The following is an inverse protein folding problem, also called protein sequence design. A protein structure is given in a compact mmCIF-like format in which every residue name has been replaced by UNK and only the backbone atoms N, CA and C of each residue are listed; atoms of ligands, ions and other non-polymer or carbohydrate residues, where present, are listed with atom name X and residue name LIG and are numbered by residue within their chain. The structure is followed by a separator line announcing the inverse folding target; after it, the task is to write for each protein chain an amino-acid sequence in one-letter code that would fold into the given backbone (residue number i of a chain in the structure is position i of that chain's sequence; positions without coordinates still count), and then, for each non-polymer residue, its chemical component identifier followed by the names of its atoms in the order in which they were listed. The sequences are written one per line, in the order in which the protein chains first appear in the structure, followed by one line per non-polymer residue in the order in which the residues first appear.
data_IF_200741780145
#
_entry.id   IF_200741780145
#
_cell.length_a   1.000
_cell.length_b   1.000
_cell.length_c   1.000
_cell.angle_alpha   90.00
_cell.angle_beta   90.00
_cell.angle_gamma   90.00
#
_symmetry.space_group_name_H-M   'P 1'
#
loop_
_entity.id
_entity.type
_entity.pdbx_description
1 polymer ?
#
# COMPACT_ATOMS: atom_id res chain seq x y z
N UNK A 1 6.89 -14.82 6.71
CA UNK A 1 7.81 -13.81 6.84
C UNK A 1 7.89 -12.24 7.00
N UNK A 2 6.64 -11.85 6.47
CA UNK A 2 6.08 -10.54 6.79
C UNK A 2 5.32 -10.08 7.49
N UNK A 3 4.71 -11.08 8.04
CA UNK A 3 4.15 -10.67 9.72
C UNK A 3 5.10 -10.70 10.66
N UNK A 4 6.27 -11.83 10.68
CA UNK A 4 7.14 -11.62 11.91
C UNK A 4 7.90 -10.25 11.59
N UNK A 5 8.36 -9.56 10.53
CA UNK A 5 8.80 -8.26 10.37
C UNK A 5 7.88 -7.04 11.27
N UNK A 6 6.62 -7.21 10.74
CA UNK A 6 5.61 -6.15 11.27
C UNK A 6 5.53 -6.70 12.73
N UNK A 7 5.44 -7.64 13.30
CA UNK A 7 5.91 -8.46 15.02
C UNK A 7 6.54 -7.55 15.59
N UNK A 8 7.76 -7.88 14.50
CA UNK A 8 9.05 -7.33 15.14
C UNK A 8 9.22 -6.05 15.74
N UNK A 9 9.24 -5.20 14.88
CA UNK A 9 8.85 -3.72 14.87
C UNK A 9 8.10 -3.32 16.03
N UNK A 10 6.81 -3.77 16.14
CA UNK A 10 5.97 -3.18 17.24
C UNK A 10 6.00 -4.46 18.17
N UNK A 11 7.26 -4.91 18.87
CA UNK A 11 7.03 -5.36 20.32
C UNK A 11 7.12 -5.08 21.70
N UNK A 12 6.12 -3.64 21.50
CA UNK A 12 5.36 -2.99 22.35
C UNK A 12 4.22 -3.01 22.76
N UNK A 13 2.95 -3.49 21.96
CA UNK A 13 1.58 -3.59 21.75
C UNK A 13 1.39 -5.62 21.79
N UNK A 14 1.13 -5.54 22.85
CA UNK A 14 -0.01 -6.67 23.02
C UNK A 14 -1.59 -6.71 22.88
N UNK A 15 -2.03 -6.76 21.05
CA UNK A 15 -2.76 -6.85 20.48
C UNK A 15 -3.04 -7.09 19.17
N UNK A 16 -3.93 -7.30 18.44
CA UNK A 16 -4.19 -7.55 17.01
C UNK A 16 -4.01 -6.00 16.32
N UNK A 17 -2.87 -5.87 15.69
CA UNK A 17 -2.77 -4.71 14.61
C UNK A 17 -4.28 -4.11 13.97
N UNK A 18 -4.23 -3.07 13.74
CA UNK A 18 -5.02 -2.49 12.47
C UNK A 18 -4.45 -2.33 11.80
N UNK A 19 -4.72 -3.28 10.20
CA UNK A 19 -3.96 -3.31 8.84
C UNK A 19 -4.68 -2.15 8.00
N UNK A 20 -4.47 -1.38 7.17
CA UNK A 20 -4.63 -0.69 5.83
C UNK A 20 -3.91 -1.12 4.62
N UNK A 21 -4.49 -1.83 3.93
CA UNK A 21 -4.17 -2.04 2.98
C UNK A 21 -4.55 -1.17 1.69
N UNK A 22 -3.66 -1.16 1.04
CA UNK A 22 -3.55 -0.08 -0.70
C UNK A 22 -3.05 -0.29 -1.66
N UNK A 23 -3.77 -0.50 -2.96
CA UNK A 23 -3.11 -0.92 -3.88
C UNK A 23 -4.17 -0.17 -4.86
N UNK A 24 -4.29 -0.22 -6.78
CA UNK A 24 -4.86 0.37 -7.35
C UNK A 24 -5.42 -0.87 -8.03
N UNK A 25 -6.64 -0.89 -8.84
CA UNK A 25 -7.12 -1.75 -9.37
C UNK A 25 -6.11 -2.65 -10.05
N UNK A 26 -6.42 -3.98 -10.67
CA UNK A 26 -5.74 -4.53 -11.57
C UNK A 26 -4.52 -5.16 -10.87
N UNK A 27 -3.75 -5.77 -11.38
CA UNK A 27 -2.43 -6.30 -10.83
C UNK A 27 -1.50 -6.34 -9.35
N UNK A 28 -2.12 -4.94 -9.70
CA UNK A 28 -1.59 -4.27 -7.82
C UNK A 28 -2.25 -5.08 -6.65
N UNK A 29 -3.85 -5.01 -7.02
CA UNK A 29 -4.78 -5.36 -6.44
C UNK A 29 -4.82 -7.15 -6.28
N UNK A 30 -4.51 -7.58 -7.35
CA UNK A 30 -4.24 -9.12 -7.12
C UNK A 30 -3.01 -9.38 -6.33
N UNK A 31 -1.51 -8.71 -6.34
CA UNK A 31 -0.52 -8.90 -5.44
C UNK A 31 -1.08 -8.73 -4.08
N UNK A 32 -1.72 -7.42 -4.20
CA UNK A 32 -2.01 -7.12 -2.43
C UNK A 32 -3.19 -8.58 -1.97
N UNK A 33 -3.79 -8.88 -2.82
CA UNK A 33 -4.73 -10.23 -2.21
C UNK A 33 -4.19 -11.36 -1.82
N UNK A 34 -3.15 -11.66 -2.43
CA UNK A 34 -2.02 -12.53 -1.85
C UNK A 34 -1.33 -12.29 -0.44
N UNK A 35 -1.76 -11.27 0.09
CA UNK A 35 -1.28 -11.00 1.28
C UNK A 35 -2.36 -11.35 2.11
N UNK A 36 -3.93 -11.77 1.68
CA UNK A 36 -4.72 -12.22 2.67
C UNK A 36 -4.78 -13.19 4.09
N UNK A 37 -3.84 -13.75 4.01
CA UNK A 37 -3.44 -14.70 5.02
C UNK A 37 -2.95 -13.80 6.28
N UNK A 38 -2.73 -12.77 6.19
CA UNK A 38 -2.53 -11.67 7.20
C UNK A 38 -3.53 -11.57 7.82
N UNK A 39 -4.53 -11.08 6.99
CA UNK A 39 -5.97 -10.30 7.51
C UNK A 39 -6.59 -11.10 8.48
N UNK A 40 -6.53 -12.65 8.31
CA UNK A 40 -7.12 -13.62 9.13
C UNK A 40 -6.78 -13.42 10.70
N UNK A 41 -5.42 -12.71 11.06
CA UNK A 41 -5.31 -12.76 12.62
C UNK A 41 -5.09 -10.98 13.09
N UNK A 42 -5.40 -10.22 12.19
CA UNK A 42 -5.52 -8.61 12.32
C UNK A 42 -7.05 -7.93 11.83
N UNK A 43 -7.12 -6.98 12.38
CA UNK A 43 -7.68 -6.19 11.83
C UNK A 43 -7.87 -5.40 10.48
N UNK A 44 -8.42 -5.34 9.90
CA UNK A 44 -7.86 -4.97 8.12
C UNK A 44 -8.77 -4.51 7.44
N UNK A 45 -8.49 -3.28 6.96
CA UNK A 45 -9.14 -2.60 5.40
C UNK A 45 -8.63 -2.41 4.23
N UNK A 46 -9.00 -2.54 3.22
CA UNK A 46 -8.82 -1.96 1.81
C UNK A 46 -8.82 -0.84 1.10
N UNK A 47 -7.70 0.25 0.63
CA UNK A 47 -7.90 1.54 0.13
C UNK A 47 -8.00 1.12 -1.43
N UNK A 48 -8.37 1.07 -2.42
CA UNK A 48 -8.46 0.79 -3.80
C UNK A 48 -9.19 1.96 -4.42
N UNK A 49 -8.77 1.85 -5.73
CA UNK A 49 -9.60 3.07 -6.87
C UNK A 49 -10.86 2.27 -7.33
N UNK A 50 -11.90 2.59 -7.46
CA UNK A 50 -13.33 2.40 -8.25
C UNK A 50 -12.75 2.54 -9.61
N UNK A 51 -12.52 0.75 -10.24
CA UNK A 51 -12.49 0.48 -11.85
C UNK A 51 -14.42 0.23 -12.03
N UNK A 52 -14.50 0.83 -13.46
CA UNK A 52 -15.95 0.76 -13.91
C UNK A 52 -16.32 -0.57 -13.84
N UNK A 53 -15.67 -1.75 -12.99
CA UNK A 53 -16.47 -3.21 -12.77
C UNK A 53 -16.70 -3.59 -11.56
N UNK A 54 -18.19 -3.45 -11.26
CA UNK A 54 -17.77 -4.48 -9.75
C UNK A 54 -17.26 -4.98 -8.79
N UNK A 55 -16.03 -4.38 -8.38
CA UNK A 55 -14.91 -5.39 -7.86
C UNK A 55 -15.64 -6.15 -6.63
N UNK A 56 -15.48 -7.25 -6.38
CA UNK A 56 -15.56 -7.74 -5.25
C UNK A 56 -14.12 -7.98 -4.58
N UNK A 57 -14.01 -6.73 -3.49
CA UNK A 57 -12.48 -7.86 -2.63
C UNK A 57 -12.65 -8.26 -1.71
N UNK A 58 -11.78 -9.03 -1.62
CA UNK A 58 -11.12 -10.34 -0.10
C UNK A 58 -11.72 -9.34 1.19
N UNK A 59 -11.82 -8.12 1.02
CA UNK A 59 -12.20 -7.24 2.32
C UNK A 59 -14.09 -7.18 2.78
N UNK A 60 -14.35 -7.14 1.33
CA UNK A 60 -16.04 -7.05 1.17
C UNK A 60 -16.19 -5.46 1.81
N UNK A 61 -17.26 -5.37 2.53
CA UNK A 61 -17.56 -3.65 3.04
C UNK A 61 -16.87 -3.25 3.78
N UNK A 62 -14.99 -4.06 4.42
CA UNK A 62 -14.30 -3.06 4.50
C UNK A 62 -13.43 -2.57 3.63
N UNK A 63 -13.58 -2.06 2.72
CA UNK A 63 -13.38 -1.81 1.36
C UNK A 63 -13.50 -0.21 0.64
N UNK A 64 -12.73 0.73 0.91
CA UNK A 64 -13.08 2.14 0.72
C UNK A 64 -12.44 2.40 -0.90
N UNK A 65 -13.34 2.70 -1.86
CA UNK A 65 -13.13 3.33 -2.95
C UNK A 65 -12.62 5.03 -3.11
N UNK A 66 -11.85 4.99 -3.59
CA UNK A 66 -11.57 6.38 -4.15
C UNK A 66 -11.38 6.03 -5.78
N UNK A 67 -11.69 7.27 -5.83
CA UNK A 67 -11.97 7.81 -7.29
C UNK A 67 -10.28 7.27 -8.12
N UNK A 68 -10.54 6.70 -8.98
CA UNK A 68 -9.35 6.39 -10.42
C UNK A 68 -9.01 7.38 -10.89
N UNK A 69 -7.20 7.87 -10.97
CA UNK A 69 -6.97 9.02 -11.55
C UNK A 69 -5.76 8.62 -12.61
N UNK A 70 -6.05 9.76 -13.88
CA UNK A 70 -5.07 8.98 -15.04
C UNK A 70 -4.30 10.34 -15.17
N UNK A 71 -2.92 10.60 -14.95
CA UNK A 71 -2.09 11.92 -15.05
C UNK A 71 -1.93 12.35 -16.46
N UNK A 72 -3.11 11.35 -17.71
CA UNK A 72 -2.85 12.12 -19.26
C UNK A 72 -4.61 12.74 -18.85
N UNK A 73 -5.42 12.66 -17.58
CA UNK A 73 -6.33 13.59 -17.57
C UNK A 73 -6.56 14.60 -17.42
N UNK A 74 -7.38 15.70 -17.77
CA UNK A 74 -7.75 17.30 -17.76
C UNK A 74 -7.84 17.11 -16.10
N UNK A 75 -6.90 18.14 -15.36
CA UNK A 75 -7.71 18.14 -14.16
C UNK A 75 -6.68 17.34 -12.85
N UNK A 76 -5.62 16.41 -13.85
CA UNK A 76 -5.27 15.49 -12.87
C UNK A 76 -4.98 16.51 -11.40
N UNK A 77 -4.35 17.75 -11.28
CA UNK A 77 -4.09 17.97 -10.19
C UNK A 77 -4.83 18.35 -9.00
N UNK A 78 -6.56 18.73 -9.34
CA UNK A 78 -7.13 18.68 -8.98
C UNK A 78 -8.30 17.54 -8.42
N UNK A 79 -8.12 16.27 -9.03
CA UNK A 79 -8.02 14.99 -8.71
C UNK A 79 -7.62 14.74 -7.49
N UNK A 80 -6.20 14.77 -7.89
CA UNK A 80 -5.07 14.17 -6.91
C UNK A 80 -4.71 14.79 -6.14
N UNK A 81 -5.20 16.22 -5.70
CA UNK A 81 -5.32 16.80 -4.09
C UNK A 81 -6.48 16.38 -3.50
N UNK A 82 -7.63 16.54 -4.03
CA UNK A 82 -8.80 15.38 -3.87
C UNK A 82 -8.50 14.13 -3.22
N UNK A 83 -7.40 13.33 -3.69
CA UNK A 83 -7.55 12.18 -3.27
C UNK A 83 -7.00 12.45 -1.82
N UNK A 84 -6.02 13.33 -1.45
CA UNK A 84 -5.34 13.68 0.04
C UNK A 84 -6.52 13.77 0.91
N UNK A 85 -7.71 14.67 0.93
CA UNK A 85 -8.52 14.67 1.71
C UNK A 85 -9.59 13.60 1.83
N UNK A 86 -9.81 12.68 0.71
CA UNK A 86 -10.43 11.49 1.02
C UNK A 86 -9.77 10.74 1.64
N UNK A 87 -8.29 10.54 1.25
CA UNK A 87 -7.09 9.54 2.35
C UNK A 87 -7.15 9.93 3.54
N UNK A 88 -7.52 11.10 3.90
CA UNK A 88 -7.15 11.74 5.10
C UNK A 88 -8.18 11.09 6.01
N UNK A 89 -9.50 11.87 5.52
CA UNK A 89 -10.87 11.27 6.31
C UNK A 89 -10.94 9.76 6.31
N UNK A 90 -10.60 9.20 5.41
CA UNK A 90 -10.77 7.33 5.92
C UNK A 90 -9.35 7.26 7.17
N UNK A 91 -8.02 7.68 6.44
CA UNK A 91 -6.99 7.51 7.95
C UNK A 91 -7.14 7.86 9.45
N UNK A 92 -8.58 8.52 9.45
CA UNK A 92 -9.00 9.65 10.50
C UNK A 92 -9.96 8.57 11.22
N UNK A 93 -11.02 8.44 10.04
CA UNK A 93 -11.77 7.28 10.89
C UNK A 93 -11.16 5.95 11.55
N UNK A 94 -10.15 5.59 10.41
CA UNK A 94 -10.04 4.04 10.57
C UNK A 94 -8.68 4.11 11.84
N UNK A 95 -8.00 4.70 11.83
CA UNK A 95 -6.95 5.03 12.61
C UNK A 95 -5.76 3.40 12.47
N UNK A 96 -5.37 3.08 11.30
CA UNK A 96 -4.70 2.19 11.33
C UNK A 96 -3.11 2.14 12.04
N UNK A 97 -2.37 1.25 12.16
CA UNK A 97 -1.67 1.03 12.81
C UNK A 97 -0.22 1.16 11.94
N UNK A 98 -0.14 0.45 10.83
CA UNK A 98 0.01 0.15 9.86
C UNK A 98 -0.57 0.47 8.22
N UNK A 99 0.10 0.44 7.01
CA UNK A 99 -0.34 0.74 6.15
C UNK A 99 0.75 -0.05 4.95
N UNK A 100 0.46 -1.32 4.31
CA UNK A 100 0.71 -1.87 3.35
C UNK A 100 0.41 -1.87 2.14
N UNK A 101 1.17 -1.40 1.16
CA UNK A 101 1.08 -1.05 0.25
C UNK A 101 1.90 -1.40 -1.44
N UNK A 102 1.14 -2.48 -2.45
CA UNK A 102 1.66 -2.80 -3.52
C UNK A 102 2.11 -2.06 -5.16
N UNK A 103 1.62 -0.17 -4.50
CA UNK A 103 1.98 0.54 -5.69
C UNK A 103 0.42 1.35 -6.27
N UNK A 104 0.75 1.78 -7.34
CA UNK A 104 0.41 3.04 -7.68
C UNK A 104 -0.02 4.11 -7.27
N UNK A 105 0.38 5.23 -8.69
CA UNK A 105 0.46 6.84 -7.91
C UNK A 105 -0.82 7.02 -7.11
N UNK A 106 -2.09 6.42 -6.85
CA UNK A 106 -3.20 6.92 -6.43
C UNK A 106 -2.93 6.17 -4.66
N UNK A 107 -2.31 5.10 -4.05
CA UNK A 107 -1.61 5.31 -3.12
C UNK A 107 -0.68 6.07 -2.14
N UNK A 108 -0.25 7.04 -3.09
CA UNK A 108 0.82 7.94 -2.61
C UNK A 108 0.63 8.90 -1.39
N UNK A 109 -0.52 9.85 -1.88
CA UNK A 109 -1.27 10.56 -0.91
C UNK A 109 -1.81 9.68 0.43
N UNK A 110 -2.25 8.12 0.83
CA UNK A 110 -2.74 7.37 1.78
C UNK A 110 -1.38 7.32 2.48
N UNK A 111 -0.23 6.74 1.85
CA UNK A 111 1.36 6.31 2.47
C UNK A 111 1.51 7.79 3.03
N UNK A 112 1.29 9.00 2.68
CA UNK A 112 2.22 10.14 3.07
C UNK A 112 1.97 10.73 4.09
N UNK A 113 0.14 10.77 3.89
CA UNK A 113 -0.55 11.30 5.23
C UNK A 113 -0.53 10.32 6.45
N UNK A 114 -0.24 8.86 6.27
CA UNK A 114 0.05 7.92 6.82
C UNK A 114 1.22 8.31 7.91
N UNK A 115 2.60 8.69 6.65
CA UNK A 115 3.44 8.97 7.68
C UNK A 115 3.88 9.82 8.60
N UNK A 116 3.02 11.03 8.11
CA UNK A 116 2.83 12.74 8.75
C UNK A 116 2.47 12.14 9.57
N UNK A 117 1.23 11.26 10.34
CA UNK A 117 0.59 10.75 11.50
C UNK A 117 1.07 9.48 11.99
N UNK A 118 2.53 9.10 11.75
CA UNK A 118 3.65 8.70 12.62
C UNK A 118 2.68 6.96 12.39
N UNK A 119 1.92 6.47 11.34
CA UNK A 119 1.74 5.23 10.88
C UNK A 119 2.97 4.59 10.17
N UNK A 120 3.19 3.43 10.31
CA UNK A 120 3.83 2.16 9.78
C UNK A 120 3.83 2.23 8.17
N UNK A 121 4.66 2.23 7.30
CA UNK A 121 4.35 2.14 5.92
C UNK A 121 5.42 1.47 5.73
N UNK A 122 4.91 -0.23 4.93
CA UNK A 122 5.38 -1.28 4.50
C UNK A 122 5.30 -0.97 2.53
N UNK A 123 6.12 -0.61 1.73
CA UNK A 123 5.59 -0.86 0.44
C UNK A 123 6.60 -1.95 -0.33
N UNK A 124 5.76 -2.63 -0.94
CA UNK A 124 6.02 -3.50 -1.81
C UNK A 124 5.87 -3.19 -3.27
N UNK A 125 7.46 -3.48 -3.96
CA UNK A 125 7.74 -2.80 -5.16
C UNK A 125 6.87 -3.60 -5.98
N UNK A 126 5.80 -3.79 -7.09
CA UNK A 126 5.49 -4.18 -8.24
C UNK A 126 6.60 -5.96 -8.70
N UNK A 127 5.60 -6.59 -8.80
CA UNK A 127 6.38 -8.05 -9.27
C UNK A 127 6.44 -7.61 -11.03
N UNK A 128 6.29 -6.79 -11.45
CA UNK A 128 6.41 -6.37 -13.14
C UNK A 128 8.05 -5.76 -12.88
N UNK A 129 8.10 -5.63 -12.23
CA UNK A 129 9.61 -4.20 -11.98
C UNK A 129 10.66 -5.19 -11.96
N UNK A 130 11.68 -5.74 -12.55
CA UNK A 130 12.63 -7.16 -12.42
C UNK A 130 13.65 -6.27 -11.73
N UNK A 131 14.08 -4.81 -12.94
CA UNK A 131 15.43 -4.22 -12.71
C UNK A 131 15.40 -3.08 -12.88
N UNK A 132 14.00 -2.63 -13.14
CA UNK A 132 13.71 -0.97 -13.15
C UNK A 132 12.53 -0.55 -12.02
N UNK A 133 13.25 0.92 -11.73
CA UNK A 133 11.98 0.87 -10.23
C UNK A 133 10.66 2.00 -11.24
N UNK A 134 9.59 1.44 -10.57
CA UNK A 134 8.65 2.22 -10.84
C UNK A 134 8.58 3.59 -10.64
N UNK A 135 7.82 4.39 -11.08
CA UNK A 135 7.87 5.90 -10.44
C UNK A 135 6.96 5.64 -8.94
N UNK A 136 6.33 5.27 -8.59
CA UNK A 136 5.85 4.83 -7.39
C UNK A 136 6.46 4.94 -6.45
N UNK A 137 7.44 3.71 -6.70
CA UNK A 137 8.57 3.05 -5.82
C UNK A 137 9.81 4.04 -5.69
N UNK A 138 10.50 4.81 -6.58
CA UNK A 138 11.16 5.94 -6.46
C UNK A 138 10.64 7.29 -5.67
N UNK A 139 9.02 7.81 -5.09
CA UNK A 139 8.34 8.31 -4.33
C UNK A 139 8.27 7.41 -3.04
N UNK A 140 8.42 6.36 -2.96
CA UNK A 140 7.81 5.66 -1.96
C UNK A 140 9.07 4.82 -0.99
N UNK A 141 10.45 4.92 -1.70
CA UNK A 141 11.34 4.32 -0.95
C UNK A 141 12.29 5.21 -0.18
N UNK A 142 12.21 6.50 -0.31
CA UNK A 142 12.27 7.68 1.19
C UNK A 142 11.46 7.96 2.00
N UNK A 143 10.17 7.33 2.31
CA UNK A 143 8.83 7.10 2.78
C UNK A 143 8.69 6.12 3.66
N UNK A 144 8.68 5.44 3.11
CA UNK A 144 8.67 3.69 3.44
C UNK A 144 9.56 3.50 5.08
N UNK A 145 8.94 3.00 5.98
CA UNK A 145 9.76 2.55 7.09
C UNK A 145 10.54 0.78 6.77
N UNK A 146 9.99 0.37 5.68
CA UNK A 146 10.22 -1.12 5.10
C UNK A 146 9.35 -1.04 3.72
N UNK A 147 11.05 -1.23 2.77
CA UNK A 147 10.62 -1.32 1.42
C UNK A 147 11.39 -2.36 1.14
N UNK A 148 10.08 -3.30 0.35
CA UNK A 148 10.52 -4.53 -0.11
C UNK A 148 10.58 -5.01 -1.78
N UNK A 149 11.33 -5.50 -2.22
CA UNK A 149 11.52 -5.85 -3.72
C UNK A 149 11.36 -7.54 -3.92
N UNK A 150 10.85 -7.81 -5.00
CA UNK A 150 10.18 -9.01 -5.37
C UNK A 150 11.20 -9.87 -6.30
N UNK A 151 12.16 -8.99 -6.76
CA UNK A 151 13.37 -9.43 -7.39
C UNK A 151 14.62 -8.88 -6.92
N UNK A 152 15.56 -9.85 -6.66
CA UNK A 152 17.18 -9.71 -6.29
C UNK A 152 17.73 -8.95 -6.65
N UNK A 153 17.14 -8.34 -8.13
CA UNK A 153 17.90 -7.18 -9.34
C UNK A 153 17.67 -6.18 -8.81
N UNK A 154 16.67 -5.85 -8.05
CA UNK A 154 16.17 -4.56 -7.87
C UNK A 154 16.91 -3.93 -6.64
N UNK A 155 17.50 -4.98 -5.61
CA UNK A 155 18.79 -4.40 -4.54
C UNK A 155 19.59 -3.43 -5.25
N UNK A 156 20.02 -4.11 -6.76
CA UNK A 156 20.82 -2.35 -6.92
C UNK A 156 20.27 -1.17 -7.29
N UNK A 157 19.15 -1.04 -7.29
CA UNK A 157 18.38 0.15 -7.72
C UNK A 157 17.69 0.65 -6.42
N UNK A 158 17.51 -0.16 -5.76
CA UNK A 158 17.28 0.61 -3.77
C UNK A 158 17.99 -0.33 -2.79
N UNK A 159 19.45 -0.11 -2.99
CA UNK A 159 20.47 -0.79 -1.80
C UNK A 159 19.95 -1.14 -0.78
N UNK A 160 18.75 -0.17 -0.10
CA UNK A 160 18.05 -0.55 1.38
C UNK A 160 17.01 -1.11 1.60
N UNK A 161 16.70 -1.91 0.45
CA UNK A 161 15.47 -2.47 0.31
C UNK A 161 15.45 -3.90 0.67
N UNK A 162 15.37 -5.00 1.66
CA UNK A 162 14.90 -5.77 1.60
C UNK A 162 14.19 -6.56 0.60
N UNK A 163 14.70 -7.88 -0.12
CA UNK A 163 14.50 -8.54 -0.90
C UNK A 163 13.72 -9.87 -0.64
N UNK A 164 12.44 -10.26 -0.77
CA UNK A 164 11.11 -10.83 0.12
C UNK A 164 10.96 -11.84 -0.98
N UNK A 165 11.47 -12.24 -1.80
CA UNK A 165 10.58 -13.04 -3.40
C UNK A 165 9.48 -12.56 -3.55
N UNK A 166 8.86 -13.30 -4.38
CA UNK A 166 7.85 -13.45 -5.35
C UNK A 166 6.41 -13.32 -4.27
N UNK A 167 5.29 -12.43 -4.25
CA UNK A 167 4.14 -12.56 -3.11
C UNK A 167 3.22 -14.10 -4.17
N UNK A 168 3.10 -13.90 -4.95
CA UNK A 168 2.39 -14.90 -5.81
C UNK A 168 2.73 -16.03 -5.74
#
# INVERSE_FOLDING_TARGET
FLLFIIRKQDRKRKGNMKLCFTASSGGHLEEITCLRQITNENDSFLITEKSGEDITTAWGDRTYFLRQINRKEPFFLIHFIKLFFQAYAILKKEKPDCIISTGALMTYPVCLLGKMRKIHIIYIESFARVDEASLTGKLMYPLADLFLVQWEDMLKVFPKAIYAGGIF
#
